data_IF_292607364462
#
_entry.id   IF_292607364462
#
_cell.length_a   1.000
_cell.length_b   1.000
_cell.length_c   1.000
_cell.angle_alpha   90.00
_cell.angle_beta   90.00
_cell.angle_gamma   90.00
#
_symmetry.space_group_name_H-M   'P 1'
#
loop_
_entity.id
_entity.type
_entity.pdbx_description
1 polymer ?
#
# COMPACT_ATOMS: atom_id res chain seq x y z
N UNK A 1 -33.52 85.71 -28.05
CA UNK A 1 -33.95 84.85 -26.82
C UNK A 1 -33.78 83.49 -27.48
N UNK A 2 -34.77 83.10 -28.67
CA UNK A 2 -34.93 82.05 -28.80
C UNK A 2 -33.79 81.09 -29.24
N UNK A 3 -32.38 81.35 -29.62
CA UNK A 3 -31.59 80.57 -30.18
C UNK A 3 -30.57 80.63 -29.05
N UNK A 4 -30.82 81.29 -27.43
CA UNK A 4 -29.55 80.91 -26.19
C UNK A 4 -30.52 79.87 -25.63
N UNK A 5 -31.89 80.16 -25.13
CA UNK A 5 -32.86 78.74 -24.89
C UNK A 5 -32.31 77.11 -25.23
N UNK A 6 -32.97 77.57 -27.25
CA UNK A 6 -32.52 76.40 -27.72
C UNK A 6 -30.85 75.84 -27.18
N UNK A 7 -30.05 76.34 -27.21
CA UNK A 7 -28.77 75.73 -26.90
C UNK A 7 -28.57 75.56 -25.44
N UNK A 8 -28.92 76.17 -24.27
CA UNK A 8 -28.77 75.38 -23.44
C UNK A 8 -29.91 74.13 -22.96
N UNK A 9 -30.87 73.86 -23.95
CA UNK A 9 -31.94 72.63 -24.20
C UNK A 9 -30.27 71.63 -24.56
N UNK A 10 -30.17 71.91 -25.63
CA UNK A 10 -29.45 70.98 -26.30
C UNK A 10 -28.24 70.64 -25.71
N UNK A 11 -27.45 71.45 -24.78
CA UNK A 11 -26.36 71.20 -23.83
C UNK A 11 -26.50 70.12 -22.53
N UNK A 12 -27.79 70.15 -22.01
CA UNK A 12 -28.84 70.04 -20.97
C UNK A 12 -28.95 68.33 -21.67
N UNK A 13 -29.43 68.08 -22.60
CA UNK A 13 -29.73 67.00 -23.69
C UNK A 13 -28.64 66.34 -23.85
N UNK A 14 -27.32 66.77 -23.99
CA UNK A 14 -26.38 65.94 -24.37
C UNK A 14 -25.68 65.54 -23.21
N UNK A 15 -25.51 66.14 -21.92
CA UNK A 15 -25.04 66.05 -20.42
C UNK A 15 -25.49 64.70 -20.08
N UNK A 16 -26.98 64.74 -19.94
CA UNK A 16 -27.84 63.89 -19.63
C UNK A 16 -27.69 62.62 -20.16
N UNK A 17 -27.97 62.62 -21.58
CA UNK A 17 -27.54 61.76 -22.61
C UNK A 17 -26.06 60.97 -22.89
N UNK A 18 -24.92 61.65 -22.51
CA UNK A 18 -23.26 61.16 -21.71
C UNK A 18 -23.56 60.71 -20.52
N UNK A 19 -24.27 61.18 -19.54
CA UNK A 19 -24.48 60.93 -18.52
C UNK A 19 -25.32 58.79 -18.16
N UNK A 20 -26.38 59.12 -18.93
CA UNK A 20 -26.89 57.32 -19.30
C UNK A 20 -26.39 56.73 -19.82
N UNK A 21 -25.23 57.67 -20.98
CA UNK A 21 -24.29 55.91 -21.61
C UNK A 21 -23.23 55.35 -20.93
N UNK A 22 -22.72 56.20 -19.79
CA UNK A 22 -21.65 55.88 -19.03
C UNK A 22 -22.26 54.43 -18.16
N UNK A 23 -23.44 55.38 -17.64
CA UNK A 23 -24.46 54.28 -16.67
C UNK A 23 -24.41 52.94 -17.24
N UNK A 24 -24.84 52.70 -17.99
CA UNK A 24 -25.16 51.87 -19.15
C UNK A 24 -23.97 51.30 -19.54
N UNK A 25 -22.57 51.49 -19.90
CA UNK A 25 -21.63 50.82 -19.85
C UNK A 25 -21.00 50.18 -18.95
N UNK A 26 -21.02 50.92 -17.53
CA UNK A 26 -20.63 50.60 -16.56
C UNK A 26 -21.58 49.23 -15.74
N UNK A 27 -22.83 49.37 -16.07
CA UNK A 27 -23.64 48.33 -15.48
C UNK A 27 -23.05 47.21 -16.31
N UNK A 28 -22.96 47.17 -17.74
CA UNK A 28 -22.73 45.82 -18.93
C UNK A 28 -21.67 45.50 -18.29
N UNK A 29 -20.28 46.11 -17.83
CA UNK A 29 -18.97 46.19 -17.43
C UNK A 29 -18.73 45.36 -16.06
N UNK A 30 -20.15 45.35 -15.08
CA UNK A 30 -20.51 45.12 -13.71
C UNK A 30 -20.79 43.68 -14.20
N UNK A 31 -22.16 43.65 -14.96
CA UNK A 31 -22.76 42.28 -15.06
C UNK A 31 -21.79 41.22 -15.74
N UNK A 32 -21.11 41.31 -16.70
CA UNK A 32 -20.19 40.66 -17.73
C UNK A 32 -19.50 40.56 -16.87
N UNK A 33 -18.22 41.01 -15.85
CA UNK A 33 -17.55 40.70 -15.12
C UNK A 33 -17.67 39.70 -13.75
N UNK A 34 -19.19 39.93 -13.41
CA UNK A 34 -19.95 39.14 -12.44
C UNK A 34 -20.19 37.54 -13.14
N UNK A 35 -20.24 37.37 -14.98
CA UNK A 35 -20.16 36.27 -15.10
C UNK A 35 -18.87 35.14 -15.30
N UNK A 36 -17.82 36.28 -15.51
CA UNK A 36 -16.48 35.60 -15.50
C UNK A 36 -15.81 35.31 -14.30
N UNK A 37 -16.41 35.62 -13.34
CA UNK A 37 -15.89 35.66 -11.70
C UNK A 37 -16.56 34.09 -11.35
N UNK A 38 -18.16 33.93 -11.93
CA UNK A 38 -18.88 32.97 -11.05
C UNK A 38 -18.49 31.75 -11.92
N UNK A 39 -17.90 31.90 -13.21
CA UNK A 39 -17.08 30.45 -13.83
C UNK A 39 -15.81 29.87 -12.96
N UNK A 40 -14.78 30.84 -12.67
CA UNK A 40 -14.09 30.70 -11.82
C UNK A 40 -14.24 30.18 -10.36
N UNK A 41 -15.46 30.59 -9.74
CA UNK A 41 -16.02 30.09 -8.43
C UNK A 41 -16.32 28.44 -8.94
N UNK A 42 -16.83 28.33 -9.91
CA UNK A 42 -17.18 26.74 -10.66
C UNK A 42 -16.42 25.79 -10.80
N UNK A 43 -15.15 26.20 -11.69
CA UNK A 43 -14.19 25.48 -11.61
C UNK A 43 -13.68 25.34 -10.26
N UNK A 44 -13.17 26.22 -9.77
CA UNK A 44 -12.59 26.04 -8.18
C UNK A 44 -12.91 25.08 -7.48
N UNK A 45 -15.14 25.24 -7.47
CA UNK A 45 -16.12 24.20 -6.82
C UNK A 45 -15.52 22.61 -7.38
N UNK A 46 -15.15 22.30 -8.86
CA UNK A 46 -15.17 21.40 -9.73
C UNK A 46 -13.76 20.61 -9.52
N UNK A 47 -13.10 21.63 -9.10
CA UNK A 47 -11.64 21.21 -9.01
C UNK A 47 -11.58 20.36 -7.25
N UNK A 48 -11.89 21.02 -6.62
CA UNK A 48 -11.96 20.94 -5.31
C UNK A 48 -12.58 19.37 -5.28
N UNK A 49 -14.11 19.35 -5.54
CA UNK A 49 -14.99 18.19 -5.29
C UNK A 49 -14.28 17.37 -6.33
N UNK A 50 -13.81 17.18 -7.32
CA UNK A 50 -12.84 16.24 -8.19
C UNK A 50 -11.63 15.74 -7.07
N UNK A 51 -11.10 16.77 -6.38
CA UNK A 51 -9.99 16.28 -5.73
C UNK A 51 -10.21 15.58 -4.30
N UNK A 52 -11.23 15.73 -3.96
CA UNK A 52 -12.07 15.40 -2.93
C UNK A 52 -12.82 13.47 -3.11
N UNK A 53 -13.02 13.61 -4.50
CA UNK A 53 -13.72 12.66 -5.00
C UNK A 53 -12.25 11.53 -4.93
N UNK A 54 -11.10 11.76 -6.12
CA UNK A 54 -9.72 11.16 -5.50
C UNK A 54 -9.13 10.52 -4.39
N UNK A 55 -9.75 12.09 -3.63
CA UNK A 55 -9.34 10.81 -2.30
C UNK A 55 -9.70 10.10 -1.62
N UNK A 56 -10.62 10.54 -1.18
CA UNK A 56 -11.71 9.38 -1.16
C UNK A 56 -11.66 8.31 -1.78
N UNK A 57 -11.40 7.74 -3.03
CA UNK A 57 -11.47 6.67 -3.62
C UNK A 57 -9.85 5.98 -3.36
N UNK A 58 -8.70 6.80 -3.36
CA UNK A 58 -7.66 6.47 -2.53
C UNK A 58 -7.91 6.34 -1.18
N UNK A 59 -8.23 6.69 -0.44
CA UNK A 59 -8.51 6.11 0.86
C UNK A 59 -9.14 4.61 1.00
N UNK A 60 -10.43 4.90 0.44
CA UNK A 60 -11.01 3.43 0.58
C UNK A 60 -10.21 2.25 -0.03
N UNK A 61 -9.35 2.26 -0.60
CA UNK A 61 -8.37 1.35 -1.73
C UNK A 61 -7.28 1.10 -0.15
N UNK A 62 -6.71 2.08 0.22
CA UNK A 62 -5.79 2.17 0.94
C UNK A 62 -6.07 0.95 2.37
N UNK A 63 -7.38 1.57 2.91
CA UNK A 63 -8.09 0.66 3.92
C UNK A 63 -8.24 -0.81 3.67
N UNK A 64 -9.17 -1.09 2.17
CA UNK A 64 -9.44 -2.53 1.84
C UNK A 64 -7.84 -3.34 1.88
N UNK A 65 -6.93 -2.56 1.34
CA UNK A 65 -5.70 -3.02 1.11
C UNK A 65 -4.48 -3.68 2.59
N UNK A 66 -4.75 -2.65 3.33
CA UNK A 66 -4.79 -2.62 4.74
C UNK A 66 -5.07 -3.83 5.41
N UNK A 67 -6.85 -3.41 5.79
CA UNK A 67 -7.74 -4.86 6.64
C UNK A 67 -6.99 -6.02 5.62
N UNK A 68 -7.31 -5.95 4.37
CA UNK A 68 -6.79 -7.28 4.04
C UNK A 68 -5.59 -8.16 4.39
N UNK A 69 -4.14 -7.14 4.71
CA UNK A 69 -3.08 -7.48 5.54
C UNK A 69 -3.25 -7.61 6.62
N UNK A 70 -3.94 -6.98 7.70
CA UNK A 70 -4.04 -7.32 9.11
C UNK A 70 -4.21 -8.78 8.60
N UNK A 71 -5.72 -8.95 8.30
CA UNK A 71 -6.31 -10.55 7.76
C UNK A 71 -5.26 -11.58 7.73
N UNK A 72 -4.32 -11.53 6.81
CA UNK A 72 -3.18 -12.31 6.31
C UNK A 72 -3.01 -12.66 7.81
N UNK A 73 -1.77 -11.88 8.17
CA UNK A 73 -1.48 -11.72 9.17
C UNK A 73 -1.84 -12.56 10.94
N UNK A 74 -3.24 -12.06 10.50
CA UNK A 74 -3.61 -12.40 11.82
C UNK A 74 -4.12 -14.34 11.60
N UNK A 75 -4.44 -14.39 10.17
CA UNK A 75 -4.73 -16.29 9.99
C UNK A 75 -2.96 -16.85 9.91
N UNK A 76 -1.85 -16.52 9.65
CA UNK A 76 -0.80 -16.81 10.06
C UNK A 76 -0.31 -17.33 11.59
N UNK A 77 -0.40 -15.91 12.54
CA UNK A 77 -0.57 -16.33 13.78
C UNK A 77 -1.32 -17.34 14.06
N UNK A 78 -2.84 -17.74 13.60
CA UNK A 78 -3.57 -18.59 13.99
C UNK A 78 -2.84 -20.04 13.75
N UNK A 79 -2.50 -20.22 12.30
CA UNK A 79 -1.42 -21.06 11.84
C UNK A 79 -0.73 -21.56 12.90
N UNK A 80 0.46 -20.85 13.04
CA UNK A 80 1.29 -21.14 13.77
C UNK A 80 0.86 -21.43 15.33
N UNK A 81 -0.07 -20.95 16.03
CA UNK A 81 -0.28 -21.21 17.29
C UNK A 81 -0.58 -22.56 17.48
N UNK A 82 -1.13 -23.48 15.66
CA UNK A 82 -1.84 -24.60 16.06
C UNK A 82 -0.82 -25.36 15.93
N UNK A 83 0.48 -25.24 15.23
CA UNK A 83 1.59 -25.84 14.05
C UNK A 83 2.78 -25.92 14.83
N UNK A 84 2.93 -24.87 15.58
CA UNK A 84 4.41 -24.74 15.75
C UNK A 84 4.55 -25.47 17.23
N UNK A 85 4.80 -26.71 17.65
CA UNK A 85 5.75 -27.42 18.70
C UNK A 85 6.62 -26.06 19.25
N UNK A 86 7.08 -26.51 20.46
CA UNK A 86 8.15 -25.98 21.53
C UNK A 86 9.64 -25.78 21.15
N UNK A 87 9.56 -26.20 19.74
CA UNK A 87 11.08 -26.35 19.29
C UNK A 87 10.96 -25.15 18.34
N UNK A 88 9.90 -24.85 18.39
CA UNK A 88 9.65 -23.20 17.31
C UNK A 88 9.57 -22.18 17.96
N UNK A 89 10.35 -20.70 17.75
CA UNK A 89 9.94 -19.65 18.12
C UNK A 89 9.50 -19.13 16.90
N UNK A 90 8.63 -18.50 16.94
CA UNK A 90 7.87 -17.52 16.01
C UNK A 90 7.94 -15.94 16.29
N UNK A 91 8.43 -14.91 16.02
CA UNK A 91 8.35 -13.16 16.33
C UNK A 91 7.54 -12.47 15.31
N UNK A 92 6.32 -12.11 15.64
CA UNK A 92 5.45 -11.30 14.35
C UNK A 92 5.98 -9.84 14.43
N UNK A 93 5.78 -9.34 13.55
CA UNK A 93 6.13 -8.35 12.69
C UNK A 93 7.82 -7.73 13.21
N UNK A 94 8.42 -8.52 12.92
CA UNK A 94 9.80 -8.84 13.17
C UNK A 94 10.45 -7.32 12.79
N UNK A 95 11.28 -6.16 13.40
CA UNK A 95 11.80 -4.86 13.04
C UNK A 95 12.76 -5.12 12.01
N UNK A 96 13.00 -4.30 11.17
CA UNK A 96 13.88 -4.11 10.04
C UNK A 96 14.14 -3.20 9.52
N UNK A 97 15.53 -2.14 9.57
CA UNK A 97 15.53 -0.78 9.21
C UNK A 97 13.99 -0.03 9.05
N UNK A 98 13.10 0.36 7.86
CA UNK A 98 12.55 1.30 7.94
C UNK A 98 10.72 0.60 7.87
N UNK A 99 11.39 -0.71 7.83
CA UNK A 99 9.93 -2.02 7.76
C UNK A 99 9.57 -3.28 8.72
N UNK A 100 8.73 -3.88 8.65
CA UNK A 100 8.85 -5.29 9.62
C UNK A 100 8.51 -5.81 8.60
N UNK A 101 8.86 -7.26 9.26
CA UNK A 101 9.17 -8.59 8.29
C UNK A 101 7.61 -9.35 9.03
N UNK A 102 7.00 -9.32 8.46
CA UNK A 102 5.51 -10.29 9.04
C UNK A 102 5.36 -11.24 10.36
N UNK A 103 6.67 -12.04 9.71
CA UNK A 103 7.06 -12.87 10.53
C UNK A 103 8.41 -13.61 10.49
N UNK A 104 8.89 -13.56 11.51
CA UNK A 104 10.12 -14.29 11.61
C UNK A 104 10.23 -15.60 12.21
N UNK A 105 10.53 -16.85 11.97
CA UNK A 105 10.08 -18.31 12.59
C UNK A 105 12.02 -18.81 12.56
N UNK A 106 12.20 -19.03 14.11
CA UNK A 106 13.73 -20.27 13.99
C UNK A 106 13.10 -21.18 14.47
N UNK A 107 13.48 -22.48 13.99
CA UNK A 107 13.00 -23.68 13.79
C UNK A 107 14.62 -24.56 13.70
N UNK A 108 14.59 -25.90 13.83
CA UNK A 108 15.43 -26.21 14.15
C UNK A 108 16.24 -26.75 12.94
N UNK A 109 15.81 -26.62 11.90
CA UNK A 109 16.84 -26.47 10.65
C UNK A 109 17.11 -25.28 10.07
N UNK A 110 16.89 -23.83 11.11
CA UNK A 110 17.26 -22.66 9.93
C UNK A 110 16.25 -21.79 10.32
N UNK A 111 16.83 -20.53 10.03
CA UNK A 111 15.84 -19.21 10.10
C UNK A 111 14.97 -19.09 8.64
N UNK A 112 13.36 -18.62 9.25
CA UNK A 112 12.45 -18.52 7.97
C UNK A 112 11.85 -16.90 8.17
N UNK A 113 12.33 -16.02 6.83
CA UNK A 113 11.54 -15.00 6.73
C UNK A 113 10.18 -14.86 5.86
N UNK A 114 9.10 -14.11 6.71
CA UNK A 114 7.62 -14.68 5.86
C UNK A 114 6.97 -13.54 5.64
N UNK A 115 6.80 -13.42 4.42
CA UNK A 115 5.41 -12.37 3.98
C UNK A 115 4.27 -13.06 3.78
N UNK A 116 3.38 -12.55 4.16
CA UNK A 116 1.63 -12.95 3.95
C UNK A 116 1.21 -12.11 2.92
N UNK A 117 0.47 -12.63 2.27
CA UNK A 117 -0.80 -12.40 0.82
C UNK A 117 -1.86 -12.59 1.40
N UNK A 118 -2.88 -11.71 1.34
CA UNK A 118 -4.27 -12.61 1.75
C UNK A 118 -4.99 -12.06 0.27
N UNK A 119 -4.63 -12.59 -0.49
CA UNK A 119 -5.19 -11.98 -2.06
C UNK A 119 -5.64 -13.53 -2.63
N UNK A 120 -7.18 -13.51 -3.22
CA UNK A 120 -7.84 -14.30 -4.09
C UNK A 120 -7.48 -14.26 -5.16
N UNK A 121 -8.47 -15.48 -5.69
CA UNK A 121 -8.22 -15.60 -7.31
C UNK A 121 -7.45 -15.91 -7.79
N UNK A 122 -6.93 -16.32 -9.03
CA UNK A 122 -5.66 -16.75 -9.75
C UNK A 122 -4.81 -15.84 -9.77
N UNK A 123 -3.85 -16.23 -9.53
CA UNK A 123 -2.51 -15.66 -8.86
C UNK A 123 -1.35 -15.79 -9.51
N UNK A 124 -0.64 -15.57 -10.38
CA UNK A 124 0.52 -15.90 -11.45
C UNK A 124 1.55 -15.36 -11.21
N UNK A 125 3.09 -16.20 -11.26
CA UNK A 125 4.40 -15.87 -11.40
C UNK A 125 5.31 -16.29 -12.83
N UNK A 126 5.35 -15.55 -13.66
CA UNK A 126 6.18 -15.62 -14.51
C UNK A 126 7.36 -14.83 -15.16
N UNK A 127 7.42 -14.41 -16.42
CA UNK A 127 8.51 -13.86 -16.81
C UNK A 127 8.70 -12.40 -16.88
N UNK A 128 6.97 -11.76 -16.45
CA UNK A 128 6.58 -10.20 -16.23
C UNK A 128 6.75 -10.58 -14.78
N UNK A 129 6.52 -11.46 -13.68
CA UNK A 129 6.31 -10.94 -12.68
C UNK A 129 4.85 -11.70 -11.79
N UNK A 130 4.54 -11.01 -11.07
CA UNK A 130 3.76 -11.80 -10.06
C UNK A 130 2.39 -10.74 -10.46
N UNK A 131 1.16 -11.39 -10.92
CA UNK A 131 0.22 -10.91 -11.61
C UNK A 131 -0.97 -11.33 -10.79
N UNK A 132 -2.40 -10.72 -10.89
CA UNK A 132 -3.41 -11.32 -10.53
C UNK A 132 -4.74 -11.17 -11.26
N UNK A 133 -5.46 -12.47 -11.38
CA UNK A 133 -6.85 -12.42 -12.22
C UNK A 133 -7.64 -12.64 -11.45
N UNK A 134 -8.85 -11.83 -10.62
CA UNK A 134 -10.10 -11.63 -10.29
C UNK A 134 -11.23 -11.19 -10.83
N UNK A 135 -12.58 -12.21 -11.06
CA UNK A 135 -13.65 -11.73 -10.82
C UNK A 135 -14.52 -11.35 -10.05
N UNK A 136 -14.92 -9.82 -10.20
CA UNK A 136 -15.53 -9.20 -9.46
C UNK A 136 -16.60 -9.13 -8.75
N UNK A 137 -17.68 -8.57 -7.89
CA UNK A 137 -18.91 -8.96 -7.56
C UNK A 137 -20.29 -8.93 -8.61
N UNK A 138 -19.65 -7.96 -9.39
CA UNK A 138 -20.73 -8.04 -10.93
C UNK A 138 -20.24 -8.87 -12.16
N UNK A 139 -18.93 -10.09 -11.73
CA UNK A 139 -18.59 -11.23 -12.80
C UNK A 139 -17.60 -10.44 -13.82
N UNK A 140 -17.43 -9.11 -13.28
CA UNK A 140 -16.46 -8.44 -14.53
C UNK A 140 -14.85 -8.99 -14.16
N UNK A 141 -14.01 -9.57 -14.92
CA UNK A 141 -12.51 -9.89 -15.18
C UNK A 141 -11.95 -8.56 -14.41
N UNK A 142 -11.17 -8.34 -13.72
CA UNK A 142 -9.95 -7.56 -13.37
C UNK A 142 -8.63 -8.41 -13.10
N UNK A 143 -7.65 -7.62 -14.18
CA UNK A 143 -6.18 -8.15 -14.22
C UNK A 143 -5.85 -7.20 -13.17
N UNK A 144 -5.29 -7.31 -12.13
CA UNK A 144 -4.10 -6.55 -11.44
C UNK A 144 -2.56 -6.87 -11.22
N UNK A 145 -2.15 -5.71 -10.80
CA UNK A 145 -0.19 -5.86 -10.26
C UNK A 145 -0.48 -6.75 -8.61
N UNK A 146 0.05 -7.31 -8.70
CA UNK A 146 0.66 -7.87 -7.23
C UNK A 146 1.93 -6.74 -6.76
N UNK A 147 2.05 -6.62 -5.49
CA UNK A 147 3.00 -5.66 -5.62
C UNK A 147 4.38 -7.08 -5.32
N UNK A 148 5.29 -6.47 -5.75
CA UNK A 148 6.08 -7.75 -5.62
C UNK A 148 6.96 -8.73 -4.49
N UNK A 149 6.39 -9.84 -4.51
CA UNK A 149 6.43 -10.62 -3.13
C UNK A 149 7.75 -11.01 -2.72
N UNK A 150 8.05 -11.70 -4.02
CA UNK A 150 9.70 -12.19 -3.65
C UNK A 150 10.35 -11.21 -3.50
N UNK A 151 10.83 -10.14 -3.90
CA UNK A 151 11.38 -8.86 -3.32
C UNK A 151 10.96 -8.39 -2.14
N UNK A 152 10.05 -8.35 -1.68
CA UNK A 152 9.54 -7.79 0.12
C UNK A 152 10.54 -9.12 0.53
N UNK A 153 10.59 -10.34 0.40
CA UNK A 153 11.00 -11.42 0.87
C UNK A 153 12.82 -11.18 1.03
N UNK A 154 12.95 -11.05 0.08
CA UNK A 154 14.78 -11.23 -0.12
C UNK A 154 15.17 -9.99 0.31
N UNK A 155 14.77 -8.65 0.25
CA UNK A 155 14.43 -7.69 1.27
C UNK A 155 15.03 -7.92 2.34
N UNK A 156 13.38 -8.49 3.24
CA UNK A 156 14.05 -8.29 4.62
C UNK A 156 14.55 -9.71 5.06
N UNK A 157 14.58 -11.20 4.71
CA UNK A 157 15.96 -11.59 4.28
C UNK A 157 17.26 -11.09 4.69
N UNK A 158 18.02 -10.32 3.34
CA UNK A 158 18.68 -9.81 3.24
C UNK A 158 19.28 -8.83 4.62
N UNK A 159 18.26 -7.86 5.45
CA UNK A 159 18.59 -7.52 6.73
C UNK A 159 18.54 -7.99 7.48
N UNK A 160 17.97 -8.87 7.57
CA UNK A 160 18.11 -10.06 9.16
C UNK A 160 19.22 -10.95 9.02
N UNK A 161 20.04 -11.13 7.65
CA UNK A 161 21.20 -11.87 7.20
C UNK A 161 22.24 -10.58 7.79
N UNK A 162 22.38 -9.17 7.81
CA UNK A 162 22.92 -8.40 8.11
C UNK A 162 23.36 -8.54 9.47
N UNK A 163 22.06 -8.17 10.08
CA UNK A 163 21.82 -7.96 11.41
C UNK A 163 22.53 -9.30 12.30
N UNK A 164 22.75 -10.04 11.53
CA UNK A 164 23.06 -11.60 12.86
C UNK A 164 24.29 -11.44 12.57
N UNK A 165 24.67 -11.11 11.36
CA UNK A 165 26.45 -10.92 11.02
C UNK A 165 27.02 -9.94 11.62
N UNK A 166 26.01 -9.08 11.66
CA UNK A 166 27.10 -7.90 12.70
C UNK A 166 27.28 -8.32 14.09
N UNK A 167 26.57 -9.37 14.55
CA UNK A 167 26.33 -10.11 15.79
C UNK A 167 27.39 -11.31 16.25
N UNK A 168 28.00 -11.92 14.68
CA UNK A 168 29.06 -12.87 14.45
C UNK A 168 28.27 -14.02 14.22
N UNK A 169 26.84 -13.68 13.62
CA UNK A 169 25.95 -15.38 13.53
C UNK A 169 25.91 -15.77 12.60
N UNK A 170 26.37 -16.21 11.43
CA UNK A 170 26.52 -16.66 10.62
C UNK A 170 24.85 -18.11 10.20
N UNK A 171 24.07 -17.93 9.80
CA UNK A 171 22.84 -18.57 9.61
C UNK A 171 22.05 -18.57 8.27
N UNK A 172 21.51 -19.84 7.57
CA UNK A 172 21.06 -19.92 6.70
C UNK A 172 19.12 -19.10 7.16
N UNK A 173 18.92 -18.30 6.37
CA UNK A 173 17.64 -17.60 6.58
C UNK A 173 16.84 -17.91 5.04
N UNK A 174 15.89 -19.14 5.20
CA UNK A 174 14.44 -19.32 4.15
C UNK A 174 13.84 -18.19 3.73
N UNK A 175 13.77 -17.46 2.84
CA UNK A 175 12.62 -16.31 2.62
C UNK A 175 11.11 -17.39 2.09
N UNK A 176 10.38 -17.13 2.72
CA UNK A 176 9.22 -17.60 2.39
C UNK A 176 8.00 -16.42 1.94
N UNK A 177 7.31 -16.88 0.89
CA UNK A 177 5.51 -15.69 0.51
C UNK A 177 4.53 -16.60 0.47
N UNK A 178 3.68 -16.68 2.16
CA UNK A 178 3.03 -17.59 2.40
C UNK A 178 1.36 -16.73 2.16
N UNK A 179 0.49 -17.40 0.93
CA UNK A 179 -0.76 -17.17 1.06
C UNK A 179 -1.75 -17.56 1.59
N UNK A 180 -2.29 -16.89 2.52
CA UNK A 180 -3.48 -16.71 3.83
C UNK A 180 -4.40 -17.54 3.43
N UNK A 181 -4.95 -16.81 1.73
CA UNK A 181 -6.70 -17.04 1.54
C UNK A 181 -6.16 -18.03 0.65
N UNK A 182 -7.47 -19.35 1.37
CA UNK A 182 -7.73 -20.37 0.61
C UNK A 182 -8.24 -20.46 -0.78
N UNK A 183 -8.67 -19.38 -0.97
CA UNK A 183 -9.27 -19.04 -2.42
C UNK A 183 -8.39 -18.35 -3.44
N UNK A 184 -6.72 -18.27 -3.18
CA UNK A 184 -6.17 -18.06 -4.18
C UNK A 184 -5.04 -19.25 -4.49
N UNK A 185 -5.29 -19.14 -6.09
CA UNK A 185 -5.06 -20.83 -7.27
C UNK A 185 -3.72 -19.93 -7.56
N UNK A 186 -2.29 -20.71 -6.72
CA UNK A 186 -1.30 -20.22 -7.50
C UNK A 186 -0.90 -21.16 -9.20
N UNK A 187 -0.20 -20.25 -10.33
CA UNK A 187 0.24 -20.72 -10.70
C UNK A 187 1.30 -20.23 -11.51
N UNK A 188 2.58 -21.13 -10.63
CA UNK A 188 3.63 -20.51 -10.79
C UNK A 188 4.57 -21.43 -12.10
N UNK A 189 4.59 -20.45 -12.88
CA UNK A 189 5.45 -21.23 -14.31
C UNK A 189 6.51 -21.08 -14.13
N UNK A 190 7.41 -20.39 -13.35
CA UNK A 190 9.19 -20.71 -13.00
C UNK A 190 8.95 -20.80 -11.59
N UNK A 191 10.16 -21.45 -10.89
CA UNK A 191 10.40 -20.86 -9.39
C UNK A 191 11.06 -19.55 -9.14
N UNK A 192 10.41 -19.37 -8.28
CA UNK A 192 10.93 -17.83 -7.63
C UNK A 192 11.87 -17.98 -6.75
N UNK A 193 13.02 -18.91 -6.91
CA UNK A 193 14.06 -19.04 -6.24
C UNK A 193 14.97 -17.31 -5.97
N UNK A 194 15.10 -17.19 -4.52
CA UNK A 194 15.85 -18.69 -3.88
C UNK A 194 14.68 -18.96 -2.86
N UNK A 195 12.66 -18.29 -2.84
CA UNK A 195 12.23 -17.91 -2.08
C UNK A 195 11.11 -19.20 -2.30
N UNK A 196 10.42 -19.63 -1.60
CA UNK A 196 9.71 -20.59 -1.14
C UNK A 196 8.29 -20.05 -1.46
N UNK A 197 7.02 -20.60 -2.13
CA UNK A 197 5.79 -20.07 -2.23
C UNK A 197 4.72 -21.23 -1.18
N UNK A 198 3.81 -21.07 -0.49
CA UNK A 198 3.61 -21.89 0.12
C UNK A 198 1.53 -21.35 0.14
N UNK A 199 0.93 -22.17 0.21
CA UNK A 199 -0.32 -22.09 1.09
C UNK A 199 -0.50 -22.01 2.55
N UNK A 200 -0.91 -21.25 3.37
CA UNK A 200 -1.19 -21.77 4.64
C UNK A 200 -1.69 -22.85 5.21
N UNK A 201 -2.39 -23.60 4.11
CA UNK A 201 -2.84 -25.13 4.49
C UNK A 201 -1.12 -26.14 4.51
N UNK A 202 -0.44 -25.64 3.56
CA UNK A 202 1.33 -26.35 3.85
C UNK A 202 2.09 -25.80 4.80
N UNK A 203 1.82 -25.11 5.83
CA UNK A 203 2.60 -24.19 6.27
C UNK A 203 3.99 -25.29 6.70
N UNK A 204 3.35 -25.98 7.37
CA UNK A 204 4.57 -27.73 8.38
C UNK A 204 5.45 -27.61 7.18
N UNK A 205 5.07 -27.49 5.63
CA UNK A 205 6.42 -28.11 4.38
C UNK A 205 6.91 -26.94 4.66
N UNK A 206 6.85 -25.80 4.53
CA UNK A 206 7.43 -24.83 4.39
C UNK A 206 8.97 -24.53 5.44
N UNK A 207 8.56 -25.45 6.27
CA UNK A 207 9.67 -25.71 7.47
C UNK A 207 10.23 -26.89 7.56
N UNK A 208 10.29 -27.52 6.81
CA UNK A 208 10.75 -28.86 6.11
C UNK A 208 11.87 -28.17 5.16
N UNK A 209 13.08 -28.90 6.03
CA UNK A 209 14.62 -28.39 4.93
C UNK A 209 14.88 -29.73 4.23
N UNK A 210 15.18 -29.03 3.13
CA UNK A 210 15.38 -30.16 1.86
C UNK A 210 17.08 -30.82 2.18
N UNK A 211 17.85 -30.03 2.69
CA UNK A 211 18.57 -30.36 3.28
C UNK A 211 19.48 -31.05 4.42
N UNK A 212 18.27 -31.29 5.00
CA UNK A 212 18.55 -32.36 6.75
C UNK A 212 19.72 -31.68 7.48
N UNK A 213 19.58 -30.17 7.33
CA UNK A 213 20.50 -29.33 8.28
C UNK A 213 20.20 -29.66 9.67
N UNK A 214 20.66 -29.58 10.97
CA UNK A 214 19.82 -29.33 12.23
C UNK A 214 20.87 -28.32 12.76
N UNK A 215 20.31 -27.39 13.57
CA UNK A 215 20.61 -26.57 14.06
C UNK A 215 21.35 -27.00 15.13
N UNK A 216 22.73 -26.58 16.26
CA UNK A 216 22.46 -27.35 17.66
C UNK A 216 22.11 -26.88 18.47
N UNK A 217 21.81 -26.60 20.00
CA UNK A 217 20.83 -26.02 20.60
C UNK A 217 21.43 -24.53 20.81
N UNK A 218 22.55 -24.77 21.21
CA UNK A 218 23.80 -23.42 21.33
C UNK A 218 23.34 -22.22 20.52
N UNK A 219 23.62 -22.72 18.94
CA UNK A 219 23.38 -21.67 17.85
C UNK A 219 21.88 -21.54 17.79
N UNK A 220 20.93 -22.12 18.28
CA UNK A 220 19.22 -22.08 18.46
C UNK A 220 19.76 -20.35 19.55
N UNK A 221 19.79 -20.68 20.54
CA UNK A 221 20.05 -20.25 21.67
C UNK A 221 20.54 -19.10 21.43
N UNK A 222 21.77 -18.87 20.57
CA UNK A 222 22.68 -17.71 20.19
C UNK A 222 21.74 -16.58 19.34
N UNK A 223 21.28 -17.45 18.03
CA UNK A 223 19.75 -16.62 17.46
C UNK A 223 19.10 -15.89 18.45
N UNK A 224 18.28 -17.07 18.67
CA UNK A 224 17.10 -16.35 19.64
C UNK A 224 17.31 -15.04 20.40
N UNK A 225 18.69 -15.01 21.11
CA UNK A 225 18.72 -14.16 22.24
C UNK A 225 19.28 -12.80 21.18
N UNK A 226 19.83 -12.92 19.79
CA UNK A 226 20.36 -12.10 18.95
C UNK A 226 18.99 -11.44 17.87
N UNK A 227 17.67 -12.05 18.43
CA UNK A 227 16.38 -11.82 17.27
C UNK A 227 15.83 -10.67 18.59
N UNK A 228 15.56 -11.56 19.75
CA UNK A 228 15.13 -10.97 21.15
C UNK A 228 15.60 -9.27 21.65
N UNK A 229 16.91 -9.19 21.64
CA UNK A 229 17.86 -8.28 21.60
C UNK A 229 17.44 -7.68 20.55
N UNK A 230 17.39 -8.07 19.51
CA UNK A 230 17.46 -6.64 18.07
C UNK A 230 16.06 -6.25 18.36
N UNK A 231 14.66 -6.60 19.01
CA UNK A 231 13.57 -6.45 19.38
C UNK A 231 13.71 -5.48 20.41
N UNK A 232 14.04 -5.29 21.45
CA UNK A 232 14.20 -4.56 22.37
C UNK A 232 14.95 -3.11 22.33
N UNK A 233 16.06 -3.26 21.41
CA UNK A 233 16.94 -1.91 20.79
C UNK A 233 15.58 -1.42 20.01
N UNK A 234 15.14 -1.81 19.37
CA UNK A 234 14.42 -0.87 18.81
C UNK A 234 13.03 -0.71 18.98
N UNK A 235 12.80 -0.69 20.05
CA UNK A 235 11.44 0.02 20.95
C UNK A 235 10.10 -0.95 20.68
N UNK A 236 10.39 -1.98 19.56
CA UNK A 236 8.90 -2.82 19.21
C UNK A 236 9.13 -3.75 19.66
N UNK A 237 8.51 -3.76 21.47
CA UNK A 237 8.09 -5.28 21.42
C UNK A 237 6.57 -5.82 20.75
N UNK A 238 6.89 -6.82 20.52
CA UNK A 238 5.78 -7.89 19.82
C UNK A 238 5.14 -8.16 21.20
#
# INVERSE_FOLDING_TARGET
>A
MKSHVTETLRRGASEVGGSLIILGIGTLVVLTGMSLEMLWVMIFGALIGTVGVIALAVSGKNVAEYGAGQKGETLLQQALDHILTDKYLAIFNFPIADKDIDCVVLGPSGLYAIETKHHKGNIWYDDHGWHQRKTGRRGGRYDGSLRNPRGQVLYGVRELKKMLEERGIKVFVRGVVLFTNRDAHLHIERDPKPVRVCHIADIEHCFRSAQNRVLTERKIQDIEHALREYCAETGRIS
#
